data_IF_376634850834
#
_entry.id   IF_376634850834
#
_cell.length_a   1.000
_cell.length_b   1.000
_cell.length_c   1.000
_cell.angle_alpha   90.00
_cell.angle_beta   90.00
_cell.angle_gamma   90.00
#
_symmetry.space_group_name_H-M   'P 1'
#
loop_
_entity.id
_entity.type
_entity.pdbx_description
1 polymer ?
#
# COMPACT_ATOMS: atom_id res chain seq x y z
N UNK A 1 -3.92 -21.32 -5.69
CA UNK A 1 -4.59 -20.72 -4.49
C UNK A 1 -4.73 -20.87 -3.15
N UNK A 2 -4.22 -21.98 -2.79
CA UNK A 2 -3.84 -22.44 -1.15
C UNK A 2 -3.04 -21.47 -0.51
N UNK A 3 -2.13 -20.87 -1.01
CA UNK A 3 -1.51 -19.73 -0.33
C UNK A 3 -1.91 -18.40 -0.06
N UNK A 4 -2.67 -18.01 -0.89
CA UNK A 4 -3.66 -16.99 -0.77
C UNK A 4 -4.44 -16.94 -0.34
N UNK A 5 -5.59 -18.14 0.21
CA UNK A 5 -6.32 -18.24 0.85
C UNK A 5 -6.18 -18.80 2.33
N UNK A 6 -4.94 -18.70 2.72
CA UNK A 6 -3.72 -19.37 4.15
C UNK A 6 -4.03 -18.01 4.88
N UNK A 7 -5.64 -18.01 6.15
CA UNK A 7 -5.83 -17.33 7.05
C UNK A 7 -4.57 -17.03 7.87
N UNK A 8 -3.56 -17.67 8.18
CA UNK A 8 -2.34 -17.44 8.71
C UNK A 8 -1.15 -16.47 8.67
N UNK A 9 -1.09 -15.17 9.39
CA UNK A 9 0.01 -14.56 8.65
C UNK A 9 1.38 -15.36 8.26
N UNK A 10 1.82 -14.76 7.08
CA UNK A 10 3.23 -15.07 6.66
C UNK A 10 4.36 -15.07 8.27
N UNK A 11 4.92 -16.02 8.36
CA UNK A 11 5.83 -16.24 8.96
C UNK A 11 7.24 -14.88 9.37
N UNK A 12 7.61 -14.53 8.72
CA UNK A 12 8.71 -13.63 8.10
C UNK A 12 8.43 -12.73 6.80
N UNK A 13 9.19 -11.99 6.34
CA UNK A 13 9.45 -11.08 5.41
C UNK A 13 9.38 -11.60 4.05
N UNK A 14 10.05 -12.92 4.22
CA UNK A 14 10.25 -13.79 3.03
C UNK A 14 8.79 -14.72 2.56
N UNK A 15 8.27 -14.83 3.11
CA UNK A 15 7.09 -15.39 2.90
C UNK A 15 6.09 -14.51 2.80
N UNK A 16 6.13 -13.39 3.37
CA UNK A 16 5.33 -12.01 2.74
C UNK A 16 5.60 -11.83 1.14
N UNK A 17 6.61 -11.96 0.81
CA UNK A 17 7.19 -11.83 -0.81
C UNK A 17 6.54 -12.88 -1.37
N UNK A 18 6.72 -14.12 -0.62
CA UNK A 18 6.33 -15.35 -2.06
C UNK A 18 4.85 -15.23 -1.85
N UNK A 19 4.26 -15.02 -0.84
CA UNK A 19 3.10 -14.91 -1.16
C UNK A 19 2.30 -13.76 -2.00
N UNK A 20 3.24 -12.39 -2.03
CA UNK A 20 2.78 -11.24 -2.82
C UNK A 20 3.13 -12.09 -4.52
N UNK A 21 4.11 -12.83 -4.28
CA UNK A 21 4.43 -13.39 -6.12
C UNK A 21 3.64 -14.51 -6.48
N UNK A 22 2.62 -15.14 -5.31
CA UNK A 22 1.58 -15.99 -5.41
C UNK A 22 0.46 -15.24 -5.85
N UNK A 23 0.28 -14.10 -5.51
CA UNK A 23 -0.80 -13.33 -5.65
C UNK A 23 -0.73 -12.60 -7.17
N UNK A 24 0.35 -12.09 -7.46
CA UNK A 24 0.47 -11.44 -8.70
C UNK A 24 0.43 -12.59 -9.82
N UNK A 25 1.04 -13.56 -9.76
CA UNK A 25 0.77 -14.88 -11.26
C UNK A 25 -0.59 -15.36 -10.66
N UNK A 26 -1.43 -15.11 -9.74
CA UNK A 26 -3.28 -15.40 -9.91
C UNK A 26 -3.65 -13.93 -10.51
N UNK A 27 -3.40 -12.92 -10.30
CA UNK A 27 -4.01 -12.28 -10.56
C UNK A 27 -4.30 -11.53 -12.55
N UNK A 28 -2.48 -12.57 -12.31
CA UNK A 28 -2.17 -12.14 -13.99
C UNK A 28 -3.28 -13.12 -14.89
N UNK A 29 -2.95 -14.11 -14.02
CA UNK A 29 -4.06 -15.30 -14.53
C UNK A 29 -5.54 -14.76 -14.98
N UNK A 30 -5.93 -14.30 -13.79
CA UNK A 30 -7.24 -13.56 -13.67
C UNK A 30 -8.06 -12.68 -14.68
N UNK A 31 -6.51 -12.15 -15.03
CA UNK A 31 -6.84 -10.67 -15.57
C UNK A 31 -7.56 -9.84 -14.43
N UNK A 32 -7.11 -9.77 -13.10
CA UNK A 32 -7.50 -9.21 -11.88
C UNK A 32 -7.05 -7.97 -11.09
N UNK A 33 -7.46 -7.13 -11.12
CA UNK A 33 -7.44 -5.73 -11.03
C UNK A 33 -7.10 -5.55 -9.06
N UNK A 34 -7.11 -6.55 -8.13
CA UNK A 34 -6.89 -6.78 -7.12
C UNK A 34 -5.42 -6.98 -7.11
N UNK A 35 -4.57 -7.31 -8.32
CA UNK A 35 -2.64 -7.34 -8.32
C UNK A 35 -2.37 -5.79 -8.50
N UNK A 36 -2.64 -5.07 -9.14
CA UNK A 36 -2.58 -3.62 -8.87
C UNK A 36 -2.00 -2.98 -7.97
N UNK A 37 -2.68 -3.01 -6.73
CA UNK A 37 -2.35 -2.70 -4.87
C UNK A 37 -1.09 -3.87 -4.49
N UNK A 38 -1.18 -5.27 -4.89
CA UNK A 38 -0.06 -6.18 -4.63
C UNK A 38 0.80 -5.59 -5.44
N UNK A 39 1.25 -5.46 -6.86
CA UNK A 39 2.30 -5.08 -6.98
C UNK A 39 3.06 -4.20 -6.32
N UNK A 40 2.31 -3.05 -5.84
CA UNK A 40 2.63 -1.86 -5.82
C UNK A 40 3.38 -2.58 -4.31
N UNK A 41 2.51 -2.98 -3.48
CA UNK A 41 3.07 -3.14 -1.70
C UNK A 41 3.86 -4.33 -2.02
N UNK A 42 3.76 -5.42 -2.89
CA UNK A 42 5.12 -6.28 -2.80
C UNK A 42 6.49 -5.60 -2.91
N UNK A 43 6.49 -4.79 -3.71
CA UNK A 43 7.82 -3.94 -3.84
C UNK A 43 8.22 -2.67 -2.58
N UNK A 44 6.96 -2.32 -1.78
CA UNK A 44 7.26 -1.97 -0.86
C UNK A 44 7.97 -2.36 0.04
N UNK A 45 7.41 -3.70 0.02
CA UNK A 45 7.69 -4.67 1.34
C UNK A 45 9.24 -5.21 0.88
N UNK A 46 9.45 -5.16 0.04
CA UNK A 46 11.09 -5.64 -0.43
C UNK A 46 12.17 -4.14 -0.48
N UNK A 47 12.13 -3.24 -0.50
CA UNK A 47 12.57 -2.63 0.14
C UNK A 47 12.71 -1.90 1.32
N UNK A 48 11.95 -2.36 2.36
CA UNK A 48 11.56 -2.71 3.74
C UNK A 48 12.46 -3.34 4.34
N UNK A 49 12.55 -4.67 3.41
CA UNK A 49 13.62 -5.90 3.77
C UNK A 49 14.97 -5.80 3.21
N UNK A 50 14.79 -4.74 2.19
CA UNK A 50 16.63 -4.49 1.66
C UNK A 50 16.99 -3.47 2.84
N UNK A 51 16.78 -2.94 3.24
CA UNK A 51 16.74 -1.64 4.30
C UNK A 51 17.22 -2.29 6.09
N UNK A 52 16.19 -3.37 6.09
CA UNK A 52 16.47 -4.03 7.57
C UNK A 52 18.12 -4.56 7.40
N UNK A 53 17.95 -5.05 6.25
CA UNK A 53 19.42 -6.32 5.83
C UNK A 53 20.69 -5.66 5.83
N UNK A 54 20.34 -4.28 5.41
CA UNK A 54 21.35 -2.66 5.17
C UNK A 54 21.54 -2.57 7.16
N UNK A 55 20.81 -2.88 8.06
CA UNK A 55 20.71 -2.20 9.48
C UNK A 55 20.54 -1.05 9.32
N UNK A 56 19.40 -0.56 8.74
CA UNK A 56 18.81 0.56 8.97
C UNK A 56 18.19 1.08 9.67
N UNK A 57 17.71 0.06 10.73
CA UNK A 57 16.59 0.46 12.19
C UNK A 57 17.25 0.08 13.38
N UNK A 58 16.74 0.74 14.58
CA UNK A 58 17.26 0.36 15.54
C UNK A 58 16.73 -0.85 16.35
N UNK A 59 15.97 -1.16 16.12
CA UNK A 59 15.16 -1.93 16.65
C UNK A 59 14.79 -3.18 15.15
N UNK A 60 15.99 -3.48 14.42
CA UNK A 60 15.04 -4.13 13.77
C UNK A 60 14.40 -5.40 13.66
N UNK A 61 14.16 -6.33 14.64
CA UNK A 61 12.82 -7.11 15.05
C UNK A 61 11.60 -6.95 15.34
N UNK A 62 11.54 -5.21 15.87
CA UNK A 62 10.66 -4.37 15.73
C UNK A 62 9.83 -4.22 14.44
N UNK A 63 11.02 -3.68 13.70
CA UNK A 63 10.64 -3.34 12.39
C UNK A 63 10.17 -4.47 10.93
N UNK A 64 11.05 -5.63 11.24
CA UNK A 64 10.69 -6.84 10.83
C UNK A 64 9.09 -7.40 10.94
N UNK A 65 8.78 -7.10 12.47
CA UNK A 65 7.59 -8.05 12.95
C UNK A 65 6.35 -6.71 12.43
N UNK A 66 6.92 -5.45 12.27
CA UNK A 66 5.85 -4.63 11.99
C UNK A 66 5.44 -5.59 10.50
N UNK A 67 6.28 -5.27 9.26
CA UNK A 67 6.46 -5.29 8.14
C UNK A 67 5.58 -6.69 7.94
N UNK A 68 5.71 -7.75 8.71
CA UNK A 68 4.76 -9.07 8.92
C UNK A 68 3.42 -9.05 9.11
N UNK A 69 3.53 -7.75 10.33
CA UNK A 69 1.93 -8.11 11.07
C UNK A 69 1.20 -7.37 9.86
N UNK A 70 1.56 -6.24 9.39
CA UNK A 70 1.20 -4.82 8.57
C UNK A 70 0.64 -5.78 6.98
N UNK A 71 1.80 -6.41 6.66
CA UNK A 71 1.40 -7.28 5.61
C UNK A 71 0.05 -8.63 5.76
N UNK A 72 0.27 -9.15 6.87
CA UNK A 72 -0.82 -10.00 7.15
C UNK A 72 -2.21 -9.54 7.40
N UNK A 73 -2.33 -8.24 7.79
CA UNK A 73 -3.86 -8.05 7.69
C UNK A 73 -4.10 -7.47 5.98
N UNK A 74 -3.59 -6.83 5.11
CA UNK A 74 -3.71 -7.40 4.10
C UNK A 74 -4.29 -8.71 3.78
N UNK A 75 -3.28 -9.30 3.91
CA UNK A 75 -3.75 -11.00 3.07
C UNK A 75 -4.70 -11.73 3.63
N UNK A 76 -5.05 -11.21 5.14
CA UNK A 76 -6.59 -11.75 6.36
C UNK A 76 -7.89 -10.60 5.18
N UNK A 77 -7.60 -9.53 5.18
CA UNK A 77 -8.95 -8.93 4.32
C UNK A 77 -9.17 -9.81 2.74
N UNK A 78 -7.79 -9.86 1.91
CA UNK A 78 -8.19 -10.31 0.43
C UNK A 78 -8.55 -11.85 0.60
N UNK A 79 -7.42 -12.47 1.47
CA UNK A 79 -8.34 -14.24 1.45
C UNK A 79 -10.13 -13.87 1.88
N UNK A 80 -10.45 -12.99 3.04
CA UNK A 80 -11.69 -13.04 3.44
C UNK A 80 -12.50 -13.09 2.25
N UNK A 81 -12.13 -11.32 1.57
CA UNK A 81 -12.80 -11.12 0.27
C UNK A 81 -12.99 -12.50 -0.77
N UNK A 82 -11.70 -13.22 -1.28
CA UNK A 82 -11.79 -14.38 -2.30
C UNK A 82 -12.31 -15.38 -1.73
N UNK A 83 -13.05 -15.46 -0.75
CA UNK A 83 -13.95 -16.36 -0.06
C UNK A 83 -14.99 -16.14 0.28
N UNK A 84 -15.90 -14.67 -0.09
CA UNK A 84 -17.15 -13.80 -0.28
C UNK A 84 -17.62 -13.63 1.34
N UNK A 85 -16.43 -14.03 2.31
CA UNK A 85 -16.54 -13.35 3.75
C UNK A 85 -16.97 -12.17 4.00
N UNK A 86 -17.28 -11.15 5.17
CA UNK A 86 -17.02 -10.24 5.43
C UNK A 86 -15.65 -9.60 5.54
N UNK A 87 -15.38 -8.73 5.37
CA UNK A 87 -14.22 -7.49 5.47
C UNK A 87 -14.19 -6.11 6.08
N UNK A 88 -13.68 -5.79 6.19
CA UNK A 88 -13.33 -4.36 6.79
C UNK A 88 -14.29 -3.29 5.80
N UNK A 89 -14.86 -2.18 6.15
CA UNK A 89 -15.64 -1.41 4.88
C UNK A 89 -14.78 -0.55 4.29
N UNK A 90 -13.24 -0.23 4.84
CA UNK A 90 -12.34 0.74 3.97
C UNK A 90 -11.94 -0.73 2.83
N UNK A 91 -11.55 -1.82 3.70
CA UNK A 91 -11.47 -3.11 2.71
C UNK A 91 -12.27 -2.91 1.10
N UNK A 92 -13.65 -3.39 2.01
CA UNK A 92 -14.92 -3.55 1.21
C UNK A 92 -14.55 -2.11 0.15
N UNK A 93 -14.66 -1.50 0.09
CA UNK A 93 -14.53 -0.10 -1.16
C UNK A 93 -13.82 -0.53 -1.70
N UNK A 94 -12.52 -1.14 -1.61
CA UNK A 94 -11.28 -0.96 -2.47
C UNK A 94 -11.17 -2.51 -3.17
N UNK A 95 -12.17 -3.70 -2.89
CA UNK A 95 -12.13 -4.93 -3.47
C UNK A 95 -13.61 -4.53 -4.53
N UNK A 96 -14.84 -4.00 -3.80
CA UNK A 96 -15.60 -3.18 -4.86
C UNK A 96 -15.11 -2.57 -6.08
N UNK A 97 -14.21 -1.84 -5.84
CA UNK A 97 -13.91 -1.04 -7.36
C UNK A 97 -13.29 -1.56 -8.54
N UNK A 98 -12.44 -3.04 -7.59
CA UNK A 98 -11.45 -3.29 -8.55
C UNK A 98 -12.14 -4.65 -9.50
N UNK A 99 -13.62 -4.78 -9.06
CA UNK A 99 -14.70 -5.75 -10.20
C UNK A 99 -15.40 -4.65 -11.34
N UNK A 100 -15.60 -3.22 -11.10
CA UNK A 100 -16.02 -2.14 -11.45
C UNK A 100 -15.39 -1.30 -12.42
N UNK A 101 -15.88 -1.43 -13.85
CA UNK A 101 -14.81 -1.00 -15.14
C UNK A 101 -14.41 0.32 -14.81
N UNK A 102 -15.29 0.87 -14.12
CA UNK A 102 -14.70 3.00 -14.37
C UNK A 102 -14.13 3.34 -13.29
N UNK A 103 -13.25 2.78 -12.21
CA UNK A 103 -12.32 3.01 -11.30
C UNK A 103 -10.94 3.54 -12.55
N UNK A 104 -10.06 4.31 -12.43
CA UNK A 104 -8.58 4.09 -12.91
C UNK A 104 -7.94 3.51 -11.97
N UNK A 105 -6.37 3.41 -12.41
CA UNK A 105 -5.20 2.30 -11.85
C UNK A 105 -5.09 3.25 -10.79
N UNK A 106 -5.16 4.68 -10.82
CA UNK A 106 -4.35 5.52 -9.86
C UNK A 106 -6.33 5.14 -8.82
N UNK A 107 -6.97 5.16 -9.15
CA UNK A 107 -8.19 5.06 -7.89
C UNK A 107 -7.84 3.46 -7.11
N UNK A 108 -7.56 2.79 -7.83
CA UNK A 108 -7.23 1.19 -7.22
C UNK A 108 -6.09 1.42 -6.33
N UNK A 109 -5.14 2.49 -6.61
CA UNK A 109 -3.60 1.98 -5.96
C UNK A 109 -4.00 3.12 -4.62
N UNK A 110 -5.05 4.62 -4.95
CA UNK A 110 -4.97 4.95 -3.63
C UNK A 110 -5.94 4.50 -2.82
N UNK A 111 -7.13 3.88 -3.41
CA UNK A 111 -7.76 2.84 -2.55
C UNK A 111 -7.20 1.66 -1.43
N UNK A 112 -6.17 0.85 -1.95
CA UNK A 112 -5.63 -0.11 -1.24
C UNK A 112 -4.35 1.34 -0.09
N UNK A 113 -4.08 2.07 -0.82
CA UNK A 113 -3.08 2.68 -0.15
C UNK A 113 -3.93 3.39 1.03
N UNK A 114 -5.38 4.16 0.98
CA UNK A 114 -5.93 4.58 2.00
C UNK A 114 -6.69 3.44 3.25
N UNK A 115 -7.12 2.22 2.61
CA UNK A 115 -7.34 1.38 3.39
C UNK A 115 -6.48 0.90 4.84
N UNK A 116 -5.09 0.21 3.93
CA UNK A 116 -3.96 -0.05 4.63
C UNK A 116 -3.12 0.73 5.41
N UNK A 117 -2.82 2.30 5.11
CA UNK A 117 -2.32 3.05 5.69
C UNK A 117 -3.36 3.31 6.68
N UNK A 118 -4.18 3.80 6.61
CA UNK A 118 -4.79 4.39 7.79
C UNK A 118 -5.73 3.55 8.46
N UNK A 119 -6.07 2.53 8.39
CA UNK A 119 -6.84 1.28 9.27
C UNK A 119 -5.39 0.61 9.55
N UNK A 120 -5.02 0.06 8.38
CA UNK A 120 -4.29 -1.98 8.75
C UNK A 120 -2.96 -1.24 9.45
N UNK A 121 -2.14 -0.30 9.54
CA UNK A 121 -0.97 0.03 10.10
C UNK A 121 -0.90 0.29 11.29
N UNK A 122 -1.76 1.17 11.80
CA UNK A 122 -2.15 1.82 13.25
C UNK A 122 -2.15 0.31 14.15
N UNK A 123 -3.33 -0.66 13.65
CA UNK A 123 -3.57 -1.74 14.34
C UNK A 123 -2.69 -2.56 14.57
N UNK A 124 -1.53 -2.90 13.01
CA UNK A 124 0.23 -3.49 13.09
C UNK A 124 0.82 -3.13 14.04
N UNK A 125 1.11 -1.55 14.18
CA UNK A 125 2.06 -0.78 14.85
C UNK A 125 1.52 -1.33 16.42
N UNK A 126 0.33 -1.41 17.06
CA UNK A 126 -0.04 -1.44 18.22
C UNK A 126 0.55 -2.91 18.39
N UNK A 127 0.23 -3.95 17.82
CA UNK A 127 0.53 -5.42 17.99
C UNK A 127 1.99 -5.54 17.78
N UNK A 128 2.70 -4.85 17.10
CA UNK A 128 4.33 -5.21 17.18
C UNK A 128 4.94 -4.68 18.95
N UNK A 129 4.20 -3.05 18.88
CA UNK A 129 4.78 -2.80 20.25
C UNK A 129 4.21 -3.80 21.34
N UNK A 130 3.46 -4.44 21.14
CA UNK A 130 3.00 -5.58 22.41
C UNK A 130 4.21 -6.55 22.57
N UNK A 131 4.65 -6.59 21.33
CA UNK A 131 5.71 -7.86 21.32
C UNK A 131 7.33 -7.19 21.43
N UNK A 132 7.66 -6.01 20.53
CA UNK A 132 8.78 -5.19 21.18
C UNK A 132 8.66 -3.86 21.29
N UNK A 133 9.84 -3.09 22.02
CA UNK A 133 9.66 -1.97 21.64
C UNK A 133 9.62 -1.75 19.76
N UNK A 134 9.20 -0.61 19.86
CA UNK A 134 9.22 -0.07 18.27
C UNK A 134 9.55 1.45 18.97
N UNK A 135 10.49 2.38 18.09
CA UNK A 135 10.74 3.92 18.49
C UNK A 135 9.81 4.35 16.99
N UNK A 136 9.50 5.38 17.27
CA UNK A 136 9.35 5.82 16.43
C UNK A 136 9.91 6.42 14.67
N UNK A 137 10.94 6.97 15.53
CA UNK A 137 11.96 7.03 14.31
C UNK A 137 12.28 5.71 13.30
N UNK A 138 12.17 4.54 13.99
CA UNK A 138 12.25 3.39 13.09
C UNK A 138 10.62 2.67 12.39
N UNK A 139 9.56 3.69 12.98
CA UNK A 139 8.53 3.55 12.68
C UNK A 139 8.46 4.99 10.98
N UNK A 140 8.77 5.72 11.68
CA UNK A 140 8.97 6.73 10.68
C UNK A 140 10.11 6.97 9.51
N UNK A 141 11.02 6.13 9.55
CA UNK A 141 12.69 5.72 8.37
C UNK A 141 11.98 5.41 6.68
N UNK A 142 10.47 4.43 7.12
CA UNK A 142 9.96 3.84 6.66
C UNK A 142 9.36 5.19 5.13
N UNK A 143 9.09 6.35 6.04
CA UNK A 143 8.77 7.28 4.74
C UNK A 143 9.20 7.63 3.67
N UNK A 144 10.72 7.90 3.68
CA UNK A 144 11.57 7.86 2.63
C UNK A 144 11.84 6.94 1.91
N UNK A 145 11.62 6.14 1.80
CA UNK A 145 11.45 4.79 1.40
C UNK A 145 10.05 4.75 0.17
N UNK A 146 8.91 5.21 1.36
CA UNK A 146 7.75 5.22 0.22
C UNK A 146 7.61 6.31 -0.23
N UNK A 147 7.86 7.98 -0.68
CA UNK A 147 8.40 9.14 -0.94
C UNK A 147 8.96 8.37 -1.95
N UNK A 148 9.98 7.89 -2.11
CA UNK A 148 10.83 7.33 -3.66
C UNK A 148 9.85 6.81 -4.59
N UNK A 149 9.13 5.63 -4.26
CA UNK A 149 8.00 4.94 -4.58
C UNK A 149 6.81 5.65 -4.98
N UNK A 150 6.74 6.87 -4.48
CA UNK A 150 5.39 7.55 -4.68
C UNK A 150 5.33 8.01 -6.36
N UNK A 151 6.82 8.82 -6.02
CA UNK A 151 7.39 9.47 -7.11
C UNK A 151 7.62 8.77 -8.14
N UNK A 152 8.07 7.59 -8.40
CA UNK A 152 8.70 6.16 -9.43
C UNK A 152 7.13 5.89 -10.15
N UNK A 153 6.36 5.98 -9.38
CA UNK A 153 4.88 4.94 -9.79
C UNK A 153 4.17 6.14 -10.19
N UNK A 154 4.15 7.51 -9.81
CA UNK A 154 3.52 8.70 -10.78
C UNK A 154 4.36 8.41 -11.71
N UNK A 155 5.85 9.14 -12.73
CA UNK A 155 6.37 9.23 -13.67
C UNK A 155 5.68 8.00 -14.47
N UNK A 156 5.46 6.60 -13.92
CA UNK A 156 5.46 5.84 -14.89
C UNK A 156 3.43 5.85 -15.18
N UNK A 157 3.01 6.03 -14.54
CA UNK A 157 1.38 6.02 -15.03
C UNK A 157 1.27 7.51 -16.28
N UNK A 158 2.33 8.52 -15.56
CA UNK A 158 1.92 9.83 -16.40
C UNK A 158 2.95 9.34 -18.20
N UNK A 159 4.41 8.06 -17.95
CA UNK A 159 4.62 8.06 -19.20
C UNK A 159 3.45 7.13 -20.33
N UNK A 160 3.02 6.10 -19.71
CA UNK A 160 2.05 5.50 -19.90
C UNK A 160 0.25 6.26 -20.51
N UNK A 161 -0.06 6.86 -20.12
CA UNK A 161 -1.30 7.79 -20.35
C UNK A 161 -1.09 9.45 -21.06
N UNK A 162 -0.90 9.58 -21.94
CA UNK A 162 -1.33 11.24 -22.96
C UNK A 162 -1.73 11.81 -21.73
N UNK A 163 -2.67 11.75 -20.94
CA UNK A 163 -4.00 12.65 -20.79
C UNK A 163 -3.52 13.04 -18.72
N UNK A 164 -2.99 11.97 -18.46
CA UNK A 164 -1.91 12.28 -16.93
C UNK A 164 -1.06 13.09 -17.32
N UNK A 165 0.11 12.20 -17.94
CA UNK A 165 0.86 13.59 -18.62
C UNK A 165 0.53 14.51 -18.84
N UNK A 166 -0.55 15.23 -19.19
CA UNK A 166 -1.18 16.62 -19.61
C UNK A 166 -0.89 17.24 -18.20
N UNK A 167 -2.21 16.61 -17.65
CA UNK A 167 -1.93 16.73 -16.05
C UNK A 167 -1.04 17.19 -15.29
N UNK A 168 -0.23 16.19 -15.00
CA UNK A 168 1.46 15.89 -14.25
C UNK A 168 2.03 17.37 -14.55
N UNK A 169 2.28 17.64 -15.86
CA UNK A 169 3.43 18.65 -16.08
C UNK A 169 2.33 20.19 -15.94
N UNK A 170 0.91 19.95 -15.49
CA UNK A 170 0.00 21.01 -15.47
C UNK A 170 0.00 21.34 -13.76
N UNK A 171 0.40 20.08 -13.03
CA UNK A 171 0.44 19.82 -11.63
C UNK A 171 1.66 20.44 -10.91
N UNK A 172 2.43 19.44 -11.83
CA UNK A 172 4.29 19.97 -11.11
C UNK A 172 4.31 19.33 -10.11
N UNK A 173 5.77 19.92 -9.24
CA UNK A 173 6.17 19.56 -8.15
C UNK A 173 5.37 19.96 -6.91
N UNK A 174 3.81 20.29 -7.21
CA UNK A 174 3.43 20.68 -6.11
C UNK A 174 2.00 19.51 -5.69
N UNK A 175 2.24 18.35 -6.62
CA UNK A 175 1.25 16.99 -6.54
C UNK A 175 1.90 16.28 -5.69
N UNK A 176 3.40 16.10 -6.32
CA UNK A 176 4.46 15.43 -5.31
C UNK A 176 4.67 15.93 -3.98
N UNK A 177 4.99 17.04 -3.74
CA UNK A 177 4.58 17.55 -2.29
C UNK A 177 3.60 17.30 -1.52
N UNK A 178 2.47 17.47 -2.11
CA UNK A 178 1.48 17.25 -1.87
C UNK A 178 0.90 15.87 -1.13
N UNK A 179 1.20 14.99 -2.32
CA UNK A 179 0.70 13.53 -1.83
C UNK A 179 2.00 13.19 -1.06
N UNK A 180 3.32 13.02 -0.75
CA UNK A 180 3.70 13.07 0.14
C UNK A 180 3.86 13.56 1.68
N UNK A 181 3.59 14.98 1.60
CA UNK A 181 2.83 15.38 2.68
C UNK A 181 1.84 14.44 3.41
N UNK A 182 1.00 14.28 2.01
CA UNK A 182 -0.22 13.71 2.79
C UNK A 182 -0.30 12.38 2.58
N UNK A 183 0.71 11.67 2.60
CA UNK A 183 1.68 10.40 3.03
C UNK A 183 2.14 10.31 4.40
N UNK A 184 3.41 11.10 5.02
CA UNK A 184 3.20 11.47 6.06
C UNK A 184 2.88 11.54 6.82
N UNK A 185 1.83 12.26 7.14
CA UNK A 185 0.76 13.01 7.91
C UNK A 185 -0.55 11.64 8.05
N UNK A 186 -0.87 10.99 6.98
CA UNK A 186 -1.33 9.51 7.28
C UNK A 186 -0.94 8.60 8.41
N UNK A 187 0.54 8.47 7.59
CA UNK A 187 1.50 7.73 8.66
C UNK A 187 1.80 8.10 10.32
N UNK A 188 1.54 9.22 10.14
CA UNK A 188 1.90 9.95 12.04
C UNK A 188 0.35 9.61 12.16
N UNK A 189 -0.70 9.93 11.75
CA UNK A 189 -2.28 9.28 12.23
C UNK A 189 -2.11 7.78 12.44
N UNK A 190 -1.85 7.37 11.53
CA UNK A 190 -2.14 5.61 11.86
C UNK A 190 -0.90 5.29 13.23
N UNK A 191 0.71 6.32 13.67
CA UNK A 191 0.50 5.83 14.84
C UNK A 191 -0.25 6.14 16.12
N UNK A 192 -0.55 7.74 15.74
CA UNK A 192 -1.02 7.80 17.00
C UNK A 192 -2.70 6.93 17.35
N UNK A 193 -2.88 6.22 16.32
CA UNK A 193 -4.27 5.24 16.42
C UNK A 193 -3.86 4.51 17.12
N UNK A 194 -2.36 3.94 16.88
CA UNK A 194 -1.98 2.50 17.22
C UNK A 194 -1.81 2.38 18.77
N UNK A 195 -1.03 3.54 19.36
CA UNK A 195 -0.80 4.41 20.57
C UNK A 195 -2.70 4.35 21.45
N UNK A 196 -3.65 5.12 20.62
CA UNK A 196 -4.75 5.20 21.32
C UNK A 196 -5.62 3.46 21.47
N UNK A 197 -4.63 3.08 20.63
CA UNK A 197 -5.66 1.40 20.60
C UNK A 197 -4.82 0.93 21.75
N UNK A 198 -3.45 0.54 22.31
CA UNK A 198 -2.80 0.42 23.17
C UNK A 198 -3.34 0.81 24.55
N UNK A 199 -3.57 1.82 24.66
CA UNK A 199 -3.81 2.63 25.81
C UNK A 199 -5.72 2.59 26.17
N UNK A 200 -6.87 1.77 25.00
CA UNK A 200 -7.66 1.68 25.21
C UNK A 200 -8.34 0.71 26.12
N UNK A 201 -7.55 -0.31 26.88
CA UNK A 201 -7.42 -1.36 28.08
C UNK A 201 -9.34 -2.22 27.61
N UNK A 202 -9.34 -2.63 26.66
CA UNK A 202 -11.11 -2.91 26.06
C UNK A 202 -11.65 -2.50 25.04
N UNK A 203 -11.49 -0.90 24.76
CA UNK A 203 -12.48 -0.65 24.02
C UNK A 203 -11.88 -0.18 22.50
N UNK A 204 -10.82 -1.46 21.90
CA UNK A 204 -10.06 -1.44 21.00
C UNK A 204 -11.13 -1.78 19.66
N UNK A 205 -11.97 -2.96 20.03
CA UNK A 205 -12.59 -2.88 18.75
C UNK A 205 -13.45 -1.64 18.55
N UNK A 206 -14.56 -1.13 19.45
CA UNK A 206 -14.86 0.54 19.06
C UNK A 206 -13.85 0.87 17.79
N UNK A 207 -12.92 1.78 18.75
CA UNK A 207 -12.10 2.65 18.21
C UNK A 207 -10.95 2.17 16.40
N UNK A 208 -11.33 0.51 16.54
CA UNK A 208 -11.08 0.28 15.09
C UNK A 208 -12.29 0.25 14.38
N UNK A 209 -13.29 0.25 14.71
CA UNK A 209 -14.89 0.23 14.02
C UNK A 209 -15.36 2.14 13.48
N UNK A 210 -14.53 2.71 14.45
CA UNK A 210 -14.92 4.28 14.22
C UNK A 210 -14.07 4.68 12.90
N UNK A 211 -12.69 3.82 13.04
CA UNK A 211 -11.35 4.24 12.06
C UNK A 211 -11.83 3.93 10.66
N UNK A 212 -12.75 2.35 10.68
CA UNK A 212 -12.93 1.95 9.74
C UNK A 212 -13.74 2.62 8.74
N UNK A 213 -14.44 3.77 9.80
CA UNK A 213 -16.39 3.72 8.65
C UNK A 213 -15.08 4.88 8.55
N UNK A 214 -14.37 5.81 8.87
CA UNK A 214 -14.00 6.89 8.54
C UNK A 214 -13.47 6.76 7.43
N UNK A 215 -12.15 5.61 7.18
CA UNK A 215 -11.32 5.09 6.46
C UNK A 215 -12.12 5.00 5.13
N UNK A 216 -13.32 4.56 5.33
CA UNK A 216 -14.14 3.69 3.97
C UNK A 216 -14.86 4.93 3.51
N UNK A 217 -15.39 6.37 4.17
CA UNK A 217 -15.82 7.12 3.74
C UNK A 217 -14.92 8.11 2.93
N UNK A 218 -13.80 7.92 3.51
CA UNK A 218 -12.75 8.69 2.03
C UNK A 218 -12.58 7.99 0.99
N UNK A 219 -12.32 6.75 1.42
CA UNK A 219 -12.54 5.44 0.18
C UNK A 219 -13.82 5.70 -1.05
N UNK A 220 -14.44 5.87 -0.26
CA UNK A 220 -16.43 6.29 -1.07
C UNK A 220 -16.09 7.30 -2.31
N UNK A 221 -14.98 8.45 -1.45
CA UNK A 221 -15.27 9.20 -2.11
C UNK A 221 -13.94 9.29 -3.67
N UNK A 222 -12.70 8.25 -3.27
CA UNK A 222 -11.84 8.12 -4.07
C UNK A 222 -12.31 7.37 -5.19
N UNK A 223 -13.40 6.41 -4.66
CA UNK A 223 -14.11 5.51 -5.44
C UNK A 223 -14.56 6.07 -6.88
N UNK A 224 -15.77 6.87 -6.25
CA UNK A 224 -16.90 8.06 -7.30
C UNK A 224 -16.79 9.07 -6.71
N UNK A 225 -15.94 9.75 -7.46
CA UNK A 225 -15.81 11.47 -6.80
C UNK A 225 -16.40 11.92 -7.77
N UNK A 226 -17.09 12.95 -7.13
CA UNK A 226 -17.99 13.83 -7.46
C UNK A 226 -17.64 14.93 -9.09
N UNK A 227 -18.57 15.48 -9.71
CA UNK A 227 -18.24 15.98 -10.92
C UNK A 227 -17.35 17.67 -10.67
N UNK A 228 -16.61 18.08 -11.28
CA UNK A 228 -16.09 17.57 -12.51
C UNK A 228 -14.95 16.62 -12.32
N UNK A 229 -14.27 16.34 -11.30
CA UNK A 229 -13.31 15.62 -10.98
C UNK A 229 -13.76 13.71 -11.81
N UNK A 230 -15.25 13.67 -11.72
CA UNK A 230 -15.64 12.39 -12.09
C UNK A 230 -15.59 12.56 -13.71
N UNK A 231 -15.43 13.15 -14.45
CA UNK A 231 -15.59 13.37 -16.16
C UNK A 231 -13.96 13.49 -16.41
N UNK A 232 -12.88 14.41 -15.90
CA UNK A 232 -11.98 13.65 -16.23
C UNK A 232 -11.03 12.52 -15.53
N UNK A 233 -11.52 11.66 -14.84
CA UNK A 233 -11.19 10.43 -14.33
C UNK A 233 -11.94 9.09 -15.21
N UNK A 234 -13.10 9.78 -16.27
CA UNK A 234 -13.80 8.75 -17.08
C UNK A 234 -12.34 8.50 -18.34
N UNK A 235 -12.32 10.57 -18.46
CA UNK A 235 -11.31 10.47 -19.65
C UNK A 235 -9.87 9.61 -19.55
N UNK A 236 -9.66 9.66 -18.62
CA UNK A 236 -8.40 8.86 -18.18
C UNK A 236 -8.38 7.53 -18.24
N UNK A 237 -9.54 7.31 -17.62
CA UNK A 237 -10.04 5.37 -18.38
C UNK A 237 -10.04 5.29 -19.26
N UNK A 238 -10.68 6.12 -20.69
CA UNK A 238 -10.64 5.48 -21.62
C UNK A 238 -9.21 5.58 -22.32
N UNK A 239 -8.24 6.56 -21.76
CA UNK A 239 -6.83 6.31 -22.48
C UNK A 239 -6.17 4.93 -21.75
N UNK A 240 -6.49 4.40 -20.49
CA UNK A 240 -5.87 3.13 -20.01
C UNK A 240 -6.08 1.86 -21.14
N UNK A 241 -5.02 2.15 -22.22
CA UNK A 241 -5.49 1.10 -23.37
C UNK A 241 -4.80 -0.22 -22.78
N UNK A 242 -4.09 -0.42 -21.87
CA UNK A 242 -3.45 -1.65 -21.14
C UNK A 242 -3.97 -2.54 -20.63
N UNK A 243 -4.19 -3.88 -21.03
CA UNK A 243 -5.01 -4.68 -20.15
C UNK A 243 -4.67 -4.91 -18.81
N UNK A 244 -5.45 -5.40 -17.98
CA UNK A 244 -5.06 -5.78 -16.61
C UNK A 244 -3.94 -5.92 -16.25
N UNK A 245 -3.31 -7.14 -16.92
CA UNK A 245 -2.02 -8.19 -16.82
C UNK A 245 -0.77 -6.55 -17.13
N UNK A 246 -0.96 -6.10 -18.20
CA UNK A 246 0.22 -5.37 -19.10
C UNK A 246 0.57 -3.83 -17.83
N UNK A 247 -0.60 -3.66 -17.28
CA UNK A 247 -0.15 -3.05 -16.24
C UNK A 247 0.09 -3.34 -14.66
N UNK A 248 -0.22 -4.61 -14.05
CA UNK A 248 0.53 -5.42 -13.26
C UNK A 248 1.98 -5.63 -13.78
N UNK A 249 2.53 -6.16 -14.62
CA UNK A 249 3.64 -6.08 -15.22
C UNK A 249 4.67 -4.78 -14.70
N UNK A 250 4.00 -3.38 -15.77
CA UNK A 250 4.03 -2.21 -15.43
C UNK A 250 4.66 -1.60 -13.74
N UNK A 251 3.64 -1.94 -13.07
CA UNK A 251 3.85 -1.59 -11.54
C UNK A 251 4.81 -2.75 -11.40
N UNK A 252 5.13 -4.00 -11.49
CA UNK A 252 6.09 -4.92 -10.31
C UNK A 252 7.22 -4.77 -11.08
N UNK A 253 8.07 -4.62 -12.57
CA UNK A 253 9.02 -4.50 -12.95
C UNK A 253 9.51 -3.43 -12.50
N UNK A 254 8.80 -2.08 -12.24
CA UNK A 254 8.96 -0.58 -11.90
C UNK A 254 9.48 -0.83 -10.09
N UNK A 255 8.64 -1.43 -9.32
CA UNK A 255 8.94 -1.28 -8.18
C UNK A 255 10.27 -2.18 -7.42
N UNK A 256 10.16 -3.16 -8.64
CA UNK A 256 11.81 -4.27 -8.50
C UNK A 256 12.63 -3.77 -9.01
N UNK A 257 12.82 -2.69 -10.01
CA UNK A 257 13.85 -1.77 -10.89
C UNK A 257 14.16 -0.82 -9.92
N UNK A 258 13.32 -0.09 -8.82
CA UNK A 258 14.02 1.12 -8.14
C UNK A 258 14.92 0.42 -6.69
N UNK A 259 13.79 -0.61 -6.41
CA UNK A 259 14.21 -1.43 -4.87
C UNK A 259 15.70 -2.20 -5.00
N UNK A 260 16.20 -2.43 -6.64
CA UNK A 260 17.62 -2.57 -6.57
C UNK A 260 18.34 -1.64 -6.74
N UNK A 261 18.56 0.09 -7.45
CA UNK A 261 18.65 0.81 -7.14
C UNK A 261 18.80 1.78 -5.82
N UNK A 262 17.71 1.56 -4.76
CA UNK A 262 17.66 1.82 -3.49
C UNK A 262 19.18 0.57 -2.45
N UNK A 263 18.94 -0.51 -2.94
CA UNK A 263 20.31 -1.18 -2.14
C UNK A 263 21.68 -0.87 -3.00
N UNK A 264 21.68 -0.49 -4.08
CA UNK A 264 22.97 0.03 -4.88
C UNK A 264 23.49 1.73 -4.00
N UNK A 265 22.76 1.96 -3.66
CA UNK A 265 22.59 4.10 -2.65
C UNK A 265 23.01 3.45 -1.22
N UNK A 266 21.96 2.21 -0.69
CA UNK A 266 22.70 1.75 0.70
C UNK A 266 23.74 1.10 1.07
N UNK A 267 24.12 0.52 -0.11
CA UNK A 267 25.61 -0.37 0.11
C UNK A 267 26.12 0.63 -0.66
N UNK A 268 26.33 1.49 -0.99
CA UNK A 268 27.52 2.73 -1.15
C UNK A 268 28.48 2.81 -0.33
N UNK A 269 29.79 3.22 -0.62
CA UNK A 269 31.32 2.54 0.07
C UNK A 269 31.27 3.37 1.08
N UNK A 270 31.07 2.17 2.10
CA UNK A 270 31.69 3.48 3.66
C UNK A 270 32.83 3.70 3.68
N UNK A 271 32.95 5.17 3.51
CA UNK A 271 33.95 6.01 3.50
C UNK A 271 34.67 5.46 4.38
N UNK A 272 36.10 4.95 4.18
CA UNK A 272 37.30 4.61 5.65
C UNK A 272 37.56 5.80 5.39
#
# INVERSE_FOLDING_TARGET
MSILLDPVPPPDGAAVLARFDAMLAWSRQHASRLGYFAALYRGVTLRARSALAAGAFEQPEAAERLVVLFAGRYFEALAAHLRAAPVTRAWEVAFDAAVRWRPTVSQHLLLGINAHINLDLGIAAARTLDEYPLPRADFDRVNDLLLLMVDEVQDRLAAVWPLLRLADRVAGRLDETLIGAALVQSRSAAWEFGQALRAGGGGESGLIERQDRRVAAIGQHIAAPTMPLALALASVRMGELRGVTGIIDLLDQEVARAGAVVEARVVGPSVV
#
